data_IF_713881458758
#
_entry.id   IF_713881458758
#
_cell.length_a   1.000
_cell.length_b   1.000
_cell.length_c   1.000
_cell.angle_alpha   90.00
_cell.angle_beta   90.00
_cell.angle_gamma   90.00
#
_symmetry.space_group_name_H-M   'P 1'
#
loop_
_entity.id
_entity.type
_entity.pdbx_description
1 polymer ?
#
# COMPACT_ATOMS: atom_id res chain seq x y z
N UNK A 1 -27.70 13.69 28.84
CA UNK A 1 -26.98 12.51 28.05
C UNK A 1 -27.34 13.41 26.84
N UNK A 2 -26.48 13.44 26.16
CA UNK A 2 -27.08 14.43 24.60
C UNK A 2 -26.53 13.94 23.72
N UNK A 3 -27.54 13.78 22.92
CA UNK A 3 -27.00 12.64 21.27
C UNK A 3 -25.71 13.68 20.76
N UNK A 4 -25.29 12.95 20.26
CA UNK A 4 -23.69 13.15 19.19
C UNK A 4 -23.90 13.33 17.84
N UNK A 5 -24.51 11.64 17.67
CA UNK A 5 -24.61 11.61 15.90
C UNK A 5 -26.04 10.85 15.87
N UNK A 6 -26.96 10.76 14.98
CA UNK A 6 -28.44 10.45 14.39
C UNK A 6 -28.26 9.50 13.12
N UNK A 7 -27.84 8.68 12.77
CA UNK A 7 -27.51 8.20 11.42
C UNK A 7 -28.05 7.12 10.54
N UNK A 8 -28.52 6.96 9.56
CA UNK A 8 -29.36 5.72 8.92
C UNK A 8 -28.03 5.33 7.81
N UNK A 9 -28.30 4.10 8.02
CA UNK A 9 -27.09 3.04 7.47
C UNK A 9 -27.84 2.11 6.45
N UNK A 10 -27.40 2.44 4.99
CA UNK A 10 -27.85 1.52 4.31
C UNK A 10 -27.53 0.01 4.08
N UNK A 11 -28.27 -0.87 3.87
CA UNK A 11 -27.65 -2.00 3.56
C UNK A 11 -26.35 -2.52 2.87
N UNK A 12 -25.52 -3.18 3.35
CA UNK A 12 -24.48 -3.29 2.97
C UNK A 12 -23.13 -2.14 2.79
N UNK A 13 -23.80 -1.36 3.51
CA UNK A 13 -22.69 -0.32 4.04
C UNK A 13 -21.77 -0.33 5.02
N UNK A 14 -20.59 0.65 5.00
CA UNK A 14 -19.71 0.83 6.32
C UNK A 14 -19.34 2.05 6.46
N UNK A 15 -19.85 2.58 7.60
CA UNK A 15 -20.28 4.18 8.02
C UNK A 15 -19.55 4.41 9.11
N UNK A 16 -19.12 5.52 9.53
CA UNK A 16 -18.40 6.26 10.58
C UNK A 16 -19.67 7.08 11.24
N UNK A 17 -20.07 6.63 12.50
CA UNK A 17 -21.23 6.87 13.22
C UNK A 17 -20.63 8.06 14.19
N UNK A 18 -19.52 7.82 14.22
CA UNK A 18 -19.17 9.25 15.34
C UNK A 18 -17.23 8.22 15.74
N UNK A 19 -16.44 9.78 16.19
CA UNK A 19 -14.98 9.80 16.13
C UNK A 19 -14.84 10.83 17.73
N UNK A 20 -14.31 9.71 18.49
CA UNK A 20 -14.05 10.54 19.91
C UNK A 20 -12.94 11.80 20.04
N UNK A 21 -13.23 12.87 20.09
CA UNK A 21 -12.47 13.92 20.25
C UNK A 21 -11.24 13.91 20.83
N UNK A 22 -10.13 14.75 20.35
CA UNK A 22 -8.94 14.78 20.98
C UNK A 22 -8.95 15.59 22.38
N UNK A 23 -8.62 14.67 23.29
CA UNK A 23 -8.61 15.38 24.96
C UNK A 23 -9.76 14.44 25.56
N UNK A 24 -10.50 14.05 25.21
CA UNK A 24 -12.15 13.66 25.62
C UNK A 24 -12.03 11.97 25.98
N UNK A 25 -11.97 11.72 26.84
CA UNK A 25 -11.60 10.14 27.29
C UNK A 25 -13.52 9.87 28.09
N UNK A 26 -14.23 10.53 27.88
CA UNK A 26 -16.05 10.04 28.43
C UNK A 26 -15.98 8.80 27.41
N UNK A 27 -16.65 7.62 28.56
CA UNK A 27 -17.26 6.81 27.84
C UNK A 27 -18.56 7.20 26.88
N UNK A 28 -18.76 6.29 25.81
CA UNK A 28 -19.64 6.39 24.47
C UNK A 28 -20.55 5.10 24.51
N UNK A 29 -21.76 5.65 24.72
CA UNK A 29 -23.11 4.25 24.35
C UNK A 29 -23.27 4.83 23.21
N UNK A 30 -23.43 3.51 22.17
CA UNK A 30 -23.36 3.18 21.15
C UNK A 30 -25.26 2.69 20.86
N UNK A 31 -26.52 3.38 20.31
CA UNK A 31 -27.63 2.46 20.08
C UNK A 31 -28.07 2.13 18.77
N UNK A 32 -28.37 0.98 18.72
CA UNK A 32 -28.17 0.29 17.42
C UNK A 32 -30.23 -0.06 16.81
N UNK A 33 -30.73 0.50 16.06
CA UNK A 33 -32.14 0.33 15.84
C UNK A 33 -32.08 -0.54 14.53
N UNK A 34 -32.57 -1.39 14.40
CA UNK A 34 -32.66 -2.44 13.30
C UNK A 34 -34.40 -1.66 12.52
N UNK A 35 -33.99 -0.77 11.41
CA UNK A 35 -34.74 -0.41 10.36
C UNK A 35 -35.53 -0.95 9.37
N UNK A 36 -35.43 -2.12 9.62
CA UNK A 36 -35.67 -3.14 8.06
C UNK A 36 -37.20 -3.28 8.39
N UNK A 37 -37.75 -3.20 7.58
CA UNK A 37 -39.30 -3.54 7.35
C UNK A 37 -39.69 -5.02 7.07
N UNK A 38 -38.41 -5.42 6.80
CA UNK A 38 -38.45 -7.38 6.44
C UNK A 38 -38.02 -7.96 7.51
N UNK A 39 -38.91 -8.84 8.00
CA UNK A 39 -38.72 -9.70 9.13
C UNK A 39 -38.27 -11.27 9.06
N UNK A 40 -37.80 -11.24 7.69
CA UNK A 40 -37.32 -12.87 7.08
C UNK A 40 -35.88 -13.13 7.21
N UNK A 41 -34.95 -12.03 7.59
CA UNK A 41 -33.82 -12.17 7.91
C UNK A 41 -33.17 -11.72 8.76
N UNK A 42 -32.28 -12.34 9.60
CA UNK A 42 -31.13 -12.26 10.29
C UNK A 42 -30.53 -10.93 9.56
N UNK A 43 -30.54 -9.56 10.69
CA UNK A 43 -30.08 -8.86 10.58
C UNK A 43 -28.44 -8.24 11.12
N UNK A 44 -26.91 -8.88 10.24
CA UNK A 44 -26.13 -8.58 10.77
C UNK A 44 -25.88 -7.68 11.00
N UNK A 45 -25.71 -6.90 12.53
CA UNK A 45 -25.18 -5.72 12.53
C UNK A 45 -23.53 -6.03 13.40
N UNK A 46 -22.76 -5.36 12.77
CA UNK A 46 -21.30 -5.25 13.32
C UNK A 46 -20.51 -3.91 13.91
N UNK A 47 -20.55 -3.71 15.23
CA UNK A 47 -19.69 -2.68 15.54
C UNK A 47 -18.45 -3.11 15.44
N UNK A 48 -17.26 -2.25 15.00
CA UNK A 48 -16.22 -2.35 14.62
C UNK A 48 -15.76 -0.92 15.21
N UNK A 49 -14.84 -0.52 16.68
CA UNK A 49 -14.21 -0.07 17.22
C UNK A 49 -12.63 -0.01 16.42
N UNK A 50 -12.72 1.11 15.87
CA UNK A 50 -11.20 1.63 14.97
C UNK A 50 -10.37 2.36 15.74
N UNK A 51 -9.28 1.99 16.25
CA UNK A 51 -8.85 3.07 17.20
C UNK A 51 -7.61 3.64 16.21
N UNK A 52 -7.52 4.90 16.57
CA UNK A 52 -6.61 6.02 15.71
C UNK A 52 -4.76 5.75 16.38
N UNK A 53 -4.78 5.37 17.69
CA UNK A 53 -3.48 4.91 17.56
C UNK A 53 -2.78 3.30 17.11
N UNK A 54 -3.84 2.26 16.83
CA UNK A 54 -3.12 0.90 16.74
C UNK A 54 -3.72 0.52 15.35
N UNK A 55 -4.04 1.11 14.58
CA UNK A 55 -4.54 0.63 13.16
C UNK A 55 -2.78 0.76 12.33
N UNK A 56 -2.10 -0.22 12.08
CA UNK A 56 -0.58 -0.13 11.36
C UNK A 56 -1.33 0.07 10.17
N UNK A 57 -0.54 0.02 9.22
CA UNK A 57 -0.90 0.20 7.50
C UNK A 57 -0.35 -1.44 7.29
N UNK A 58 -1.37 -2.39 6.42
CA UNK A 58 -1.35 -3.51 6.56
C UNK A 58 -0.51 -3.37 5.06
N UNK A 59 -0.73 -2.77 4.42
CA UNK A 59 0.03 -2.85 3.15
C UNK A 59 -0.09 -1.55 2.24
N UNK A 60 0.42 -1.70 1.05
CA UNK A 60 0.78 -0.56 0.44
C UNK A 60 0.56 -1.52 -1.07
N UNK A 61 0.35 -0.28 -2.27
CA UNK A 61 -0.38 -0.32 -3.47
C UNK A 61 -0.03 1.01 -4.50
N UNK A 62 1.18 -0.06 -5.13
CA UNK A 62 1.80 1.01 -6.42
C UNK A 62 0.83 1.23 -7.85
N UNK A 63 0.17 2.64 -7.28
CA UNK A 63 -0.75 2.62 -8.25
C UNK A 63 0.05 3.24 -9.93
N UNK A 64 1.21 3.81 -9.75
CA UNK A 64 1.79 4.33 -11.03
C UNK A 64 3.66 4.24 -10.86
N UNK A 65 3.82 3.60 -11.66
CA UNK A 65 5.26 2.72 -11.71
C UNK A 65 6.60 4.10 -11.66
N UNK A 66 6.11 5.11 -12.48
CA UNK A 66 7.00 6.24 -12.90
C UNK A 66 7.87 5.36 -14.12
N UNK A 67 8.98 6.09 -14.63
CA UNK A 67 10.12 5.62 -14.99
C UNK A 67 10.87 6.77 -15.74
N UNK A 68 12.02 6.72 -15.61
CA UNK A 68 13.78 7.33 -16.10
C UNK A 68 14.12 8.21 -15.13
N UNK A 69 13.78 7.09 -13.80
CA UNK A 69 14.90 7.67 -12.30
C UNK A 69 16.44 7.00 -12.52
N UNK A 70 16.67 8.22 -12.38
CA UNK A 70 18.12 8.42 -12.11
C UNK A 70 19.22 8.37 -10.85
N UNK A 71 18.06 7.81 -10.22
CA UNK A 71 18.69 7.78 -8.49
C UNK A 71 17.38 7.04 -7.59
N UNK A 72 17.61 5.94 -6.90
CA UNK A 72 16.36 5.49 -5.86
C UNK A 72 15.49 6.76 -4.95
N UNK A 73 14.24 7.41 -5.44
CA UNK A 73 13.46 8.43 -4.97
C UNK A 73 13.19 7.93 -3.98
N UNK A 74 13.12 9.08 -3.25
CA UNK A 74 12.37 9.48 -1.94
C UNK A 74 10.54 8.63 -1.81
N UNK A 75 10.29 7.88 -1.29
CA UNK A 75 9.31 8.11 -0.78
C UNK A 75 8.45 8.50 1.01
N UNK A 76 8.20 9.44 0.55
CA UNK A 76 7.17 10.66 2.10
C UNK A 76 5.92 10.29 2.33
N UNK A 77 5.27 9.99 3.38
CA UNK A 77 4.08 9.91 3.63
C UNK A 77 3.27 11.58 3.60
N UNK A 78 2.18 12.61 3.36
CA UNK A 78 2.02 13.67 3.42
C UNK A 78 0.90 13.95 4.47
N UNK A 79 0.47 12.61 4.67
CA UNK A 79 -0.72 13.00 5.70
C UNK A 79 -0.70 13.20 6.98
N UNK A 80 -2.04 14.19 8.04
CA UNK A 80 -1.83 14.18 9.50
C UNK A 80 -1.39 12.56 9.89
N UNK A 81 -0.72 12.10 10.68
CA UNK A 81 -0.20 10.96 10.72
C UNK A 81 0.63 11.60 12.30
N UNK A 82 0.52 10.70 13.62
CA UNK A 82 1.61 11.34 14.74
C UNK A 82 2.84 10.73 14.35
N UNK A 83 3.28 9.83 13.75
CA UNK A 83 4.32 9.19 13.52
C UNK A 83 4.28 8.46 12.01
N UNK A 84 5.42 8.85 11.23
CA UNK A 84 5.15 8.87 9.60
C UNK A 84 5.18 7.22 9.73
N UNK A 85 5.32 6.37 9.01
CA UNK A 85 5.84 5.29 8.17
C UNK A 85 6.65 5.65 7.09
N UNK A 86 7.92 4.69 7.93
CA UNK A 86 8.77 4.31 6.74
C UNK A 86 8.66 3.28 5.49
N UNK A 87 9.11 4.00 4.90
CA UNK A 87 8.90 3.11 3.42
C UNK A 87 10.23 3.19 2.65
N UNK A 88 10.82 2.10 2.24
CA UNK A 88 11.92 2.12 1.30
C UNK A 88 11.64 1.77 0.16
N UNK A 89 11.55 2.57 -1.00
CA UNK A 89 11.26 2.07 -2.70
C UNK A 89 12.08 1.07 -3.51
N UNK A 90 11.46 0.04 -3.72
CA UNK A 90 12.42 -0.84 -4.54
C UNK A 90 11.94 -0.61 -5.81
N UNK A 91 13.46 0.05 -6.75
CA UNK A 91 13.17 -0.20 -7.73
C UNK A 91 13.57 -1.58 -9.20
N UNK A 92 13.14 -1.38 -10.15
CA UNK A 92 13.76 -2.90 -11.18
C UNK A 92 13.96 -2.16 -12.31
N UNK A 93 14.54 -3.03 -12.97
CA UNK A 93 15.26 -2.72 -14.33
C UNK A 93 13.89 -2.58 -15.24
N UNK A 94 13.97 -1.17 -16.22
CA UNK A 94 12.81 -1.39 -16.95
C UNK A 94 13.32 -1.49 -18.17
N UNK A 95 14.21 -0.86 -19.03
CA UNK A 95 14.53 -1.28 -20.06
C UNK A 95 16.36 -0.90 -20.08
N UNK A 96 16.95 -1.24 -21.21
CA UNK A 96 18.60 -1.20 -21.54
C UNK A 96 19.20 -0.67 -23.02
N UNK A 97 19.99 -0.05 -23.16
CA UNK A 97 20.51 0.32 -24.16
C UNK A 97 21.98 -0.37 -24.62
N UNK A 98 22.59 -0.85 -25.38
CA UNK A 98 23.43 -1.47 -26.24
C UNK A 98 24.68 0.03 -26.35
N UNK A 99 25.52 0.04 -25.62
CA UNK A 99 26.41 1.31 -25.74
C UNK A 99 28.18 0.70 -26.57
N UNK A 100 28.57 -0.23 -25.99
CA UNK A 100 29.45 -1.12 -26.61
C UNK A 100 28.62 -2.67 -27.23
N UNK A 101 28.30 -2.71 -28.03
CA UNK A 101 28.33 -4.64 -28.25
C UNK A 101 29.17 -5.80 -27.87
N UNK A 102 30.10 -5.00 -27.61
CA UNK A 102 31.24 -6.23 -26.90
C UNK A 102 31.46 -7.34 -28.38
N UNK A 103 32.24 -7.85 -27.97
CA UNK A 103 32.61 -9.51 -28.73
C UNK A 103 32.52 -10.56 -28.37
N UNK A 104 31.95 -11.69 -29.08
CA UNK A 104 32.26 -13.12 -28.74
C UNK A 104 31.37 -13.68 -28.17
N UNK A 105 30.47 -13.03 -28.15
CA UNK A 105 28.75 -13.48 -27.57
C UNK A 105 27.98 -14.34 -28.36
N UNK A 106 27.81 -15.09 -27.69
CA UNK A 106 26.12 -16.41 -28.83
C UNK A 106 25.15 -15.77 -27.96
N UNK A 107 24.12 -16.17 -29.02
CA UNK A 107 23.09 -16.41 -28.88
C UNK A 107 22.36 -17.46 -27.70
N UNK A 108 21.47 -16.87 -26.63
CA UNK A 108 21.37 -17.58 -25.38
C UNK A 108 22.81 -17.44 -23.93
N UNK A 109 23.28 -17.16 -24.33
CA UNK A 109 24.33 -16.52 -23.80
C UNK A 109 23.78 -15.69 -22.19
N UNK A 110 23.95 -16.42 -20.97
CA UNK A 110 23.21 -15.39 -19.68
C UNK A 110 24.25 -14.88 -19.19
N UNK A 111 23.38 -13.55 -18.94
CA UNK A 111 24.50 -12.33 -18.49
C UNK A 111 23.89 -11.64 -17.23
N UNK A 112 24.79 -11.50 -16.16
CA UNK A 112 24.19 -10.49 -14.81
C UNK A 112 24.60 -9.22 -15.30
N UNK A 113 23.78 -8.38 -14.49
CA UNK A 113 24.04 -6.74 -14.66
C UNK A 113 24.85 -6.32 -13.62
N UNK A 114 26.22 -5.98 -13.45
CA UNK A 114 26.36 -5.38 -12.10
C UNK A 114 26.14 -4.27 -12.20
N UNK A 115 24.60 -3.82 -11.10
CA UNK A 115 24.36 -2.52 -10.95
C UNK A 115 23.95 -2.39 -9.54
N UNK A 116 25.10 -3.63 -8.60
CA UNK A 116 24.17 -2.79 -6.97
C UNK A 116 23.31 -3.55 -6.83
N UNK A 117 22.24 -4.50 -6.95
CA UNK A 117 20.83 -4.77 -7.22
C UNK A 117 21.37 -5.97 -5.83
N UNK A 118 20.45 -5.91 -4.69
CA UNK A 118 19.66 -6.61 -3.91
C UNK A 118 19.86 -8.22 -4.19
N UNK A 119 19.10 -8.08 -5.26
CA UNK A 119 18.49 -9.59 -6.68
C UNK A 119 19.15 -8.92 -8.21
N UNK A 120 19.97 -9.79 -8.70
CA UNK A 120 20.74 -9.52 -9.94
C UNK A 120 20.12 -9.00 -11.23
N UNK A 121 19.69 -8.60 -11.87
CA UNK A 121 19.14 -8.70 -12.88
C UNK A 121 19.88 -9.49 -14.04
N UNK A 122 18.78 -10.87 -15.15
CA UNK A 122 19.97 -11.35 -15.72
C UNK A 122 19.36 -11.05 -17.22
N UNK A 123 19.74 -11.22 -18.24
CA UNK A 123 19.50 -11.24 -19.37
C UNK A 123 20.31 -12.66 -20.23
N UNK A 124 19.55 -12.15 -21.30
CA UNK A 124 19.72 -12.88 -22.43
C UNK A 124 19.92 -12.50 -24.05
N UNK A 125 21.18 -13.10 -24.10
CA UNK A 125 21.53 -12.72 -25.43
C UNK A 125 20.68 -13.12 -26.49
N UNK A 126 20.06 -12.31 -27.40
CA UNK A 126 18.82 -12.77 -28.73
C UNK A 126 19.26 -12.57 -29.66
N UNK A 127 20.47 -11.51 -30.06
CA UNK A 127 21.35 -11.84 -31.36
C UNK A 127 22.14 -11.32 -31.49
N UNK A 128 23.28 -11.82 -32.29
CA UNK A 128 24.91 -11.29 -32.31
C UNK A 128 24.65 -11.25 -33.82
N UNK A 129 25.63 -10.00 -34.50
CA UNK A 129 26.37 -10.69 -35.32
C UNK A 129 27.14 -11.53 -35.88
N UNK A 130 27.80 -11.23 -37.25
CA UNK A 130 28.74 -12.52 -37.56
C UNK A 130 30.51 -12.76 -37.13
N UNK A 131 30.43 -12.08 -35.91
CA UNK A 131 31.78 -11.49 -34.96
C UNK A 131 31.59 -11.88 -33.72
N UNK A 132 30.25 -11.91 -33.49
CA UNK A 132 29.70 -12.08 -31.68
C UNK A 132 29.37 -11.01 -31.36
N UNK A 133 29.05 -9.52 -31.95
CA UNK A 133 28.78 -8.69 -31.19
C UNK A 133 27.19 -8.37 -30.90
N UNK A 134 26.71 -8.36 -29.84
CA UNK A 134 25.45 -8.18 -29.23
C UNK A 134 24.74 -7.16 -30.04
N UNK A 135 23.65 -7.71 -30.85
CA UNK A 135 22.53 -6.63 -31.27
C UNK A 135 21.45 -6.53 -30.43
N UNK A 136 20.53 -7.82 -29.66
CA UNK A 136 19.79 -7.64 -28.92
C UNK A 136 19.74 -8.00 -27.52
N UNK A 137 19.52 -7.90 -26.99
CA UNK A 137 18.66 -8.26 -25.35
C UNK A 137 17.66 -8.59 -24.82
N UNK A 138 17.53 -9.92 -24.24
CA UNK A 138 16.01 -9.35 -23.67
C UNK A 138 16.08 -9.81 -21.98
N UNK A 139 15.24 -9.28 -21.18
CA UNK A 139 15.62 -9.14 -20.06
C UNK A 139 15.08 -10.37 -19.34
N UNK A 140 15.73 -10.85 -18.67
CA UNK A 140 14.93 -12.62 -18.04
C UNK A 140 14.74 -12.12 -16.70
N UNK A 141 15.67 -11.75 -16.09
CA UNK A 141 15.34 -11.05 -14.40
C UNK A 141 15.37 -9.68 -14.30
N UNK A 142 14.26 -8.81 -13.65
CA UNK A 142 14.55 -7.53 -13.73
C UNK A 142 15.47 -7.06 -12.43
N UNK A 143 15.46 -8.31 -11.49
CA UNK A 143 16.42 -7.82 -10.36
C UNK A 143 15.15 -6.76 -8.91
N UNK A 144 15.96 -6.33 -8.11
CA UNK A 144 15.46 -5.56 -7.23
C UNK A 144 16.74 -4.46 -6.62
N UNK A 145 16.29 -3.35 -6.65
CA UNK A 145 17.77 -2.47 -6.45
C UNK A 145 16.86 -1.36 -4.93
N UNK A 146 17.53 -1.31 -4.02
CA UNK A 146 17.71 -0.43 -2.73
C UNK A 146 18.30 0.79 -2.69
N UNK A 147 19.08 0.43 -3.77
CA UNK A 147 20.16 1.91 -4.27
C UNK A 147 20.56 1.59 -5.69
N UNK A 148 20.59 2.48 -6.09
CA UNK A 148 21.18 2.78 -7.53
C UNK A 148 22.94 3.39 -7.29
N UNK A 149 23.41 2.30 -8.34
CA UNK A 149 24.78 2.79 -8.48
C UNK A 149 24.83 4.11 -9.33
N UNK A 150 25.51 5.08 -8.79
CA UNK A 150 25.92 6.31 -9.70
C UNK A 150 25.79 6.64 -10.87
N UNK A 151 25.76 5.11 -11.69
CA UNK A 151 26.57 5.21 -12.96
C UNK A 151 25.72 4.22 -13.23
N UNK A 152 24.91 4.85 -14.51
CA UNK A 152 23.66 4.59 -15.09
C UNK A 152 23.94 4.03 -16.77
N UNK A 153 25.51 4.14 -16.99
CA UNK A 153 25.87 4.13 -17.96
C UNK A 153 26.88 3.58 -17.77
N UNK A 154 27.81 2.56 -18.49
CA UNK A 154 28.96 2.43 -18.64
C UNK A 154 28.77 0.75 -17.77
N UNK A 155 27.76 0.36 -17.83
CA UNK A 155 27.22 -0.92 -17.05
C UNK A 155 27.91 -2.51 -17.58
N UNK A 156 28.83 -2.59 -16.81
CA UNK A 156 29.38 -4.15 -16.84
C UNK A 156 28.79 -5.33 -16.83
N UNK A 157 28.87 -6.54 -17.62
CA UNK A 157 27.89 -7.36 -17.57
C UNK A 157 29.16 -8.88 -17.18
N UNK A 158 28.83 -9.66 -16.38
CA UNK A 158 29.53 -10.95 -15.87
C UNK A 158 28.50 -12.08 -16.40
N UNK A 159 29.06 -13.26 -17.03
CA UNK A 159 28.51 -14.28 -17.44
C UNK A 159 28.66 -14.34 -18.82
N UNK A 160 28.13 -15.57 -19.79
CA UNK A 160 28.94 -15.76 -21.04
C UNK A 160 30.28 -15.77 -21.43
N UNK A 161 30.26 -15.87 -22.72
CA UNK A 161 31.82 -16.04 -23.61
C UNK A 161 32.32 -14.50 -23.74
N UNK A 162 31.34 -13.62 -24.20
CA UNK A 162 31.99 -12.33 -24.84
C UNK A 162 32.22 -11.69 -23.78
N UNK A 163 33.29 -10.37 -24.05
CA UNK A 163 33.63 -9.82 -23.23
C UNK A 163 33.07 -7.73 -24.10
N UNK A 164 33.72 -7.04 -23.33
CA UNK A 164 33.62 -5.67 -23.52
C UNK A 164 32.34 -5.38 -23.94
N UNK A 165 30.98 -6.04 -23.41
CA UNK A 165 29.77 -5.46 -23.95
C UNK A 165 29.51 -4.30 -22.61
N UNK A 166 28.99 -3.04 -22.93
CA UNK A 166 28.68 -1.67 -22.03
C UNK A 166 27.39 -1.52 -22.42
N UNK A 167 26.43 -1.53 -20.99
CA UNK A 167 24.81 -1.26 -21.30
C UNK A 167 24.62 0.14 -20.82
N UNK A 168 23.75 0.76 -21.00
CA UNK A 168 22.48 1.75 -20.20
C UNK A 168 22.21 1.17 -19.67
N UNK A 169 21.54 1.33 -18.58
CA UNK A 169 20.02 0.55 -17.59
C UNK A 169 19.02 2.41 -17.28
N UNK A 170 17.78 1.72 -17.68
CA UNK A 170 16.80 2.60 -17.01
C UNK A 170 15.66 1.66 -16.05
N UNK A 171 15.54 2.21 -15.24
CA UNK A 171 14.82 2.23 -14.15
C UNK A 171 13.23 2.67 -13.95
N UNK A 172 12.50 1.75 -13.25
CA UNK A 172 10.94 1.98 -12.90
C UNK A 172 10.91 1.65 -11.43
N UNK A 173 9.70 2.06 -10.29
CA UNK A 173 9.73 1.41 -9.23
C UNK A 173 8.90 0.00 -9.02
N UNK A 174 9.33 -0.85 -8.43
CA UNK A 174 8.51 -1.88 -8.95
C UNK A 174 7.94 -2.12 -7.42
N UNK A 175 7.70 -1.64 -6.29
CA UNK A 175 7.56 -1.86 -5.55
C UNK A 175 8.13 -0.91 -3.90
N UNK A 176 7.24 -1.23 -2.95
CA UNK A 176 7.52 -0.51 -1.72
C UNK A 176 7.49 -1.63 -0.53
N UNK A 177 8.71 -1.34 0.37
CA UNK A 177 8.75 -2.21 1.33
C UNK A 177 8.34 -1.15 2.64
N UNK A 178 7.02 -1.51 3.29
CA UNK A 178 6.66 -0.68 4.44
C UNK A 178 7.64 -1.14 6.05
N UNK A 179 9.02 -0.50 5.89
CA UNK A 179 10.18 -0.67 7.13
C UNK A 179 9.54 -0.70 8.62
N UNK A 180 8.55 0.64 8.69
CA UNK A 180 7.57 1.12 10.10
C UNK A 180 6.33 1.08 9.54
N UNK A 181 5.37 0.83 10.25
CA UNK A 181 4.18 1.15 10.00
C UNK A 181 3.55 2.58 9.97
N UNK A 182 4.09 3.03 11.12
CA UNK A 182 3.53 4.26 11.51
C UNK A 182 2.44 4.06 12.57
N UNK A 183 2.09 5.62 12.75
CA UNK A 183 0.68 5.89 13.99
C UNK A 183 -0.19 6.75 13.64
N UNK A 184 -1.51 6.66 14.20
CA UNK A 184 -2.17 7.84 14.18
C UNK A 184 -2.96 7.97 13.37
N UNK A 185 -3.45 7.27 12.32
CA UNK A 185 -3.78 8.26 10.89
C UNK A 185 -5.04 8.36 10.97
N UNK A 186 -5.55 10.39 10.76
CA UNK A 186 -6.72 9.96 10.97
C UNK A 186 -7.40 10.41 9.81
N UNK A 187 -7.36 9.97 8.81
CA UNK A 187 -7.16 10.05 7.02
C UNK A 187 -6.13 9.23 6.53
N UNK A 188 -6.74 8.33 5.40
CA UNK A 188 -5.98 7.73 4.67
C UNK A 188 -4.67 8.55 4.01
N UNK A 189 -3.73 7.59 4.12
CA UNK A 189 -2.41 8.37 3.93
C UNK A 189 -1.86 8.46 2.37
N UNK A 190 -1.36 9.72 1.59
CA UNK A 190 -1.25 10.11 0.70
C UNK A 190 0.39 9.67 0.97
N UNK A 191 1.17 8.88 -0.40
CA UNK A 191 2.85 9.07 -0.69
C UNK A 191 3.10 9.45 -1.77
N UNK A 192 3.73 10.69 -1.38
CA UNK A 192 4.25 11.10 -2.50
C UNK A 192 6.06 10.83 -2.96
N UNK A 193 5.95 10.73 -4.36
CA UNK A 193 7.60 9.92 -4.61
C UNK A 193 8.27 10.88 -5.31
N UNK A 194 9.19 11.55 -4.64
CA UNK A 194 10.21 12.58 -5.02
C UNK A 194 10.85 12.68 -6.57
N UNK A 195 10.83 13.08 -7.49
CA UNK A 195 11.52 13.29 -8.60
C UNK A 195 11.06 12.99 -9.72
N UNK A 196 11.67 13.37 -11.14
CA UNK A 196 11.06 13.79 -12.51
C UNK A 196 10.32 13.12 -13.16
N UNK A 197 10.23 11.56 -12.47
CA UNK A 197 8.79 10.52 -12.79
C UNK A 197 8.01 10.93 -11.87
N UNK A 198 6.58 11.18 -12.67
CA UNK A 198 5.49 11.04 -11.27
C UNK A 198 4.97 9.75 -11.44
N UNK A 199 5.01 8.75 -9.72
CA UNK A 199 4.24 7.71 -9.76
C UNK A 199 3.43 8.20 -8.50
N UNK A 200 2.09 7.92 -8.62
CA UNK A 200 1.23 7.78 -7.60
C UNK A 200 1.40 6.55 -6.62
N UNK A 201 0.90 6.68 -4.93
CA UNK A 201 1.00 5.08 -4.14
C UNK A 201 -0.22 5.75 -3.68
N UNK A 202 -0.97 4.30 -3.97
CA UNK A 202 -2.26 4.31 -2.76
C UNK A 202 -2.22 3.42 -1.50
N UNK A 203 -1.57 4.12 -0.09
CA UNK A 203 -1.58 3.00 1.03
C UNK A 203 -2.83 3.15 1.55
N UNK A 204 -3.13 1.48 2.04
CA UNK A 204 -4.51 0.85 2.50
C UNK A 204 -4.19 0.72 3.80
N UNK A 205 -4.72 1.45 4.90
CA UNK A 205 -4.17 0.77 5.99
C UNK A 205 -5.25 -0.45 6.53
N UNK A 206 -4.31 -1.15 7.39
CA UNK A 206 -5.58 -2.52 7.98
C UNK A 206 -5.91 -1.34 9.30
N UNK A 207 -6.86 -1.30 8.78
CA UNK A 207 -7.70 -0.93 10.17
C UNK A 207 -8.01 -1.89 10.94
N UNK A 208 -7.82 -3.14 11.55
CA UNK A 208 -7.77 -3.75 12.54
C UNK A 208 -8.57 -3.35 13.77
N UNK A 209 -10.20 -3.93 13.55
CA UNK A 209 -10.97 -3.28 14.66
C UNK A 209 -10.19 -4.18 16.15
N UNK A 210 -10.24 -2.92 16.87
CA UNK A 210 -9.36 -3.34 18.44
C UNK A 210 -10.48 -4.00 19.03
N UNK A 211 -11.80 -4.16 18.99
CA UNK A 211 -12.39 -4.60 19.26
C UNK A 211 -13.49 -5.13 18.32
N UNK A 212 -13.89 -6.03 18.03
CA UNK A 212 -15.45 -6.92 17.66
C UNK A 212 -16.13 -6.79 18.68
N UNK A 213 -17.07 -5.40 18.79
CA UNK A 213 -18.03 -5.59 19.63
C UNK A 213 -19.33 -6.54 19.91
N UNK A 214 -19.69 -6.10 18.82
CA UNK A 214 -21.11 -6.99 18.65
C UNK A 214 -21.43 -7.48 17.23
N UNK A 215 -21.63 -8.73 17.00
CA UNK A 215 -22.18 -9.23 16.00
C UNK A 215 -23.76 -9.96 16.32
N UNK A 216 -24.52 -9.21 16.07
CA UNK A 216 -26.38 -9.74 16.58
C UNK A 216 -26.93 -9.94 15.82
N UNK A 217 -27.60 -10.93 16.03
CA UNK A 217 -29.01 -10.94 14.67
C UNK A 217 -30.16 -9.86 15.68
N UNK A 218 -30.53 -8.83 15.01
CA UNK A 218 -31.51 -8.09 15.60
C UNK A 218 -32.71 -8.39 14.38
N UNK A 219 -33.87 -8.88 15.42
CA UNK A 219 -35.14 -8.68 14.87
C UNK A 219 -35.46 -7.54 14.71
N UNK A 220 -36.76 -6.99 13.98
CA UNK A 220 -37.60 -6.07 14.21
C UNK A 220 -38.01 -5.24 14.58
N UNK A 221 -37.26 -3.88 14.74
CA UNK A 221 -37.78 -3.22 16.13
C UNK A 221 -37.06 -3.10 17.44
N UNK A 222 -36.26 -3.93 17.36
CA UNK A 222 -35.33 -4.60 18.44
C UNK A 222 -34.22 -3.10 18.36
N UNK A 223 -33.49 -2.58 19.55
CA UNK A 223 -31.94 -2.44 19.54
C UNK A 223 -31.40 -2.93 20.07
N UNK A 224 -30.11 -2.50 20.20
CA UNK A 224 -29.04 -3.18 21.15
C UNK A 224 -28.44 -1.67 21.29
N UNK A 225 -28.05 -1.83 22.75
CA UNK A 225 -27.63 -0.90 23.53
C UNK A 225 -25.90 -1.58 23.93
N UNK A 226 -25.06 -0.89 23.19
CA UNK A 226 -23.42 -1.01 23.54
C UNK A 226 -22.96 -0.29 24.51
N UNK A 227 -23.16 -0.39 26.11
CA UNK A 227 -22.43 0.78 26.90
C UNK A 227 -21.27 0.80 27.08
N UNK A 228 -20.86 1.97 27.76
CA UNK A 228 -19.47 2.26 28.30
C UNK A 228 -17.92 1.35 27.06
N UNK A 229 -18.49 2.23 26.05
CA UNK A 229 -17.12 1.52 24.97
C UNK A 229 -16.18 2.29 25.53
N UNK A 230 -14.79 1.62 25.09
CA UNK A 230 -13.76 2.12 26.24
C UNK A 230 -13.08 2.65 24.72
N UNK A 231 -13.51 3.76 24.68
CA UNK A 231 -13.23 4.79 23.10
C UNK A 231 -11.75 6.02 23.86
N UNK A 232 -10.55 5.60 23.10
CA UNK A 232 -9.55 6.88 23.71
C UNK A 232 -9.86 7.83 22.46
N UNK A 233 -9.25 8.93 22.58
CA UNK A 233 -9.14 9.98 21.71
C UNK A 233 -8.57 9.80 20.71
N UNK A 234 -9.45 9.79 19.11
CA UNK A 234 -9.39 9.63 17.97
C UNK A 234 -9.65 8.11 17.70
N UNK A 235 -9.96 7.57 18.57
CA UNK A 235 -11.05 6.10 17.78
C UNK A 235 -12.37 6.79 17.48
N UNK A 236 -12.92 5.74 16.63
CA UNK A 236 -13.53 5.84 15.30
C UNK A 236 -14.49 4.74 15.37
N UNK A 237 -16.16 4.99 15.80
CA UNK A 237 -16.72 3.93 15.32
C UNK A 237 -17.56 3.90 14.55
N UNK A 238 -17.34 2.27 14.19
CA UNK A 238 -17.96 2.25 12.42
C UNK A 238 -18.71 1.31 12.49
N UNK A 239 -20.04 1.42 12.21
CA UNK A 239 -21.10 0.44 12.07
C UNK A 239 -20.74 -0.53 10.59
N UNK A 240 -21.26 -1.45 10.56
CA UNK A 240 -21.12 -2.52 9.13
C UNK A 240 -22.52 -3.27 9.65
N UNK A 241 -23.84 -2.75 8.40
CA UNK A 241 -24.85 -3.07 8.39
C UNK A 241 -25.53 -4.28 7.46
N UNK A 242 -25.51 -5.48 7.43
CA UNK A 242 -26.56 -6.07 6.40
C UNK A 242 -27.93 -5.86 6.06
N UNK A 243 -28.41 -4.68 6.77
CA UNK A 243 -29.45 -4.13 6.13
C UNK A 243 -29.47 -2.52 6.93
N UNK A 244 -30.75 -1.63 6.58
CA UNK A 244 -30.95 -0.70 7.05
C UNK A 244 -31.14 -0.61 8.86
N UNK A 245 -30.02 0.46 9.01
CA UNK A 245 -29.97 0.39 10.59
C UNK A 245 -30.06 1.91 11.23
N UNK A 246 -30.38 2.44 11.59
CA UNK A 246 -30.40 4.03 12.40
C UNK A 246 -29.39 3.50 13.62
N UNK A 247 -28.12 4.23 13.62
CA UNK A 247 -26.94 4.39 14.62
C UNK A 247 -27.54 5.90 15.62
N UNK A 248 -27.64 5.53 16.48
CA UNK A 248 -27.59 6.79 17.48
C UNK A 248 -26.21 7.02 18.80
N UNK A 249 -25.68 7.71 18.62
CA UNK A 249 -24.12 7.78 19.59
C UNK A 249 -24.50 8.61 20.77
N UNK A 250 -24.67 8.10 22.22
CA UNK A 250 -25.01 9.44 23.95
C UNK A 250 -23.62 8.94 24.30
N UNK A 251 -23.83 10.33 24.58
CA UNK A 251 -22.64 10.50 25.86
C UNK A 251 -23.74 11.02 26.93
#
# INVERSE_FOLDING_TARGET
MAIRSSLEIAPGSVVEVYRQPDGDTSPVTAVLTNLSTNLAKANAVELLLLSSSDAPLASTTLTAQGSGYTSVPAARVTSKVKVAPELQVRMELNGLTIGNAGLNYRVNDVLTLGCGASTKPTLTVTAVDINGRVLSLGITTRGFLTTLAREQVGLKTTGGKGRDLILSATYRVASFVLLTPGSGYSELPIVDIDGPAAGTISLTPNIQPRHRLVRQELAVDEFIVVKDLPLTPGDTLVVKASASVAVKVIE
#
